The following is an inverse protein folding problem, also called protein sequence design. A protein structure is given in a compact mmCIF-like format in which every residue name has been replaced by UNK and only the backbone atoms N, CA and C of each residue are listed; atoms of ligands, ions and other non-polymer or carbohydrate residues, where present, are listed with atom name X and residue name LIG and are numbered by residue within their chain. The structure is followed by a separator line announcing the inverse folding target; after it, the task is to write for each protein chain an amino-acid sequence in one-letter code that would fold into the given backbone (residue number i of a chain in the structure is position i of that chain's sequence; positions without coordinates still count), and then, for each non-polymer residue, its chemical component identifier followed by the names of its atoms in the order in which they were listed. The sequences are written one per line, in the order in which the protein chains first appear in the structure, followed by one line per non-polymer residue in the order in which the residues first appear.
data_IF_367512291624
#
_entry.id   IF_367512291624
#
_cell.length_a   1.000
_cell.length_b   1.000
_cell.length_c   1.000
_cell.angle_alpha   90.00
_cell.angle_beta   90.00
_cell.angle_gamma   90.00
#
_symmetry.space_group_name_H-M   'P 1'
#
loop_
_entity.id
_entity.type
_entity.pdbx_description
1 polymer ?
#
# COMPACT_ATOMS: atom_id res chain seq x y z
N UNK A 1 0.57 -12.13 8.79
CA UNK A 1 1.54 -10.89 8.21
C UNK A 1 2.12 -11.23 6.89
N UNK A 2 1.85 -10.13 5.90
CA UNK A 2 2.81 -10.20 4.68
C UNK A 2 3.77 -9.40 4.29
N UNK A 3 4.02 -8.34 5.36
CA UNK A 3 4.52 -7.74 5.47
C UNK A 3 6.33 -7.54 6.57
N UNK A 4 7.41 -6.97 6.39
CA UNK A 4 8.60 -7.54 6.56
C UNK A 4 9.25 -6.07 6.71
N UNK A 5 9.87 -5.72 7.57
CA UNK A 5 11.45 -4.78 8.13
C UNK A 5 12.51 -5.12 7.54
N UNK A 6 13.21 -4.18 6.79
CA UNK A 6 15.09 -5.37 7.01
C UNK A 6 15.79 -4.22 7.35
N UNK A 7 15.32 -2.75 7.81
CA UNK A 7 16.07 -1.33 8.09
C UNK A 7 15.25 -1.29 9.20
N UNK A 8 15.55 0.21 10.15
CA UNK A 8 15.11 0.68 11.26
C UNK A 8 14.22 1.74 10.16
N UNK A 9 12.70 1.94 10.54
CA UNK A 9 11.98 2.88 9.82
C UNK A 9 12.51 3.85 10.37
N UNK A 10 12.75 4.67 11.32
CA UNK A 10 12.89 6.04 12.29
C UNK A 10 13.26 7.01 10.69
N UNK A 11 14.23 7.00 10.40
CA UNK A 11 14.86 8.11 9.16
C UNK A 11 13.88 8.21 8.11
N UNK A 12 12.91 7.69 7.71
CA UNK A 12 11.36 8.19 7.07
C UNK A 12 10.35 9.11 7.65
N UNK A 13 10.43 8.33 8.78
CA UNK A 13 9.69 9.51 9.88
C UNK A 13 9.75 10.78 10.38
N UNK A 14 10.87 11.13 10.03
CA UNK A 14 11.12 12.87 10.32
C UNK A 14 10.07 13.65 9.34
N UNK A 15 9.74 14.13 10.64
CA UNK A 15 8.34 15.58 10.45
C UNK A 15 7.35 15.00 9.45
N UNK A 16 7.19 13.82 9.43
CA UNK A 16 5.73 13.22 9.01
C UNK A 16 4.38 13.06 10.06
N UNK A 17 3.89 13.83 9.69
CA UNK A 17 2.09 13.89 10.41
C UNK A 17 1.56 13.18 10.21
N UNK A 18 1.49 12.65 8.99
CA UNK A 18 0.54 11.26 8.25
C UNK A 18 1.41 10.98 6.89
N UNK A 19 1.72 9.50 6.72
CA UNK A 19 2.00 9.11 5.34
C UNK A 19 1.39 8.15 4.79
N UNK A 20 1.92 7.62 3.68
CA UNK A 20 1.68 6.32 2.75
C UNK A 20 2.58 5.98 1.82
N UNK A 21 2.50 4.67 2.14
CA UNK A 21 3.21 3.89 0.85
C UNK A 21 2.71 3.93 -0.59
N UNK A 22 3.50 4.32 -1.89
CA UNK A 22 2.63 4.27 -3.37
C UNK A 22 3.00 2.28 -3.24
N UNK A 23 2.30 2.30 -4.10
CA UNK A 23 2.35 0.64 -4.68
C UNK A 23 3.26 0.53 -5.83
N UNK A 24 3.61 -0.03 -6.54
CA UNK A 24 4.23 -0.63 -7.71
C UNK A 24 3.37 -0.29 -8.65
N UNK A 25 3.85 0.88 -9.65
CA UNK A 25 3.48 0.71 -11.22
C UNK A 25 2.48 0.31 -12.01
N UNK A 26 2.76 -0.99 -11.44
CA UNK A 26 2.31 -1.96 -12.66
C UNK A 26 1.21 -2.42 -11.32
N UNK A 27 0.95 -2.54 -10.06
CA UNK A 27 -0.23 -2.78 -9.43
C UNK A 27 -1.33 -1.54 -9.89
N UNK A 28 -0.94 -0.71 -10.49
CA UNK A 28 -1.80 0.32 -11.29
C UNK A 28 -2.88 0.23 -12.38
N UNK A 29 -3.74 -0.39 -11.74
CA UNK A 29 -4.74 -0.76 -13.12
C UNK A 29 -5.89 0.35 -13.53
N UNK A 30 -5.93 1.69 -12.68
CA UNK A 30 -6.54 2.93 -13.40
C UNK A 30 -5.89 3.67 -13.60
N UNK A 31 -5.87 3.78 -15.14
CA UNK A 31 -5.48 4.61 -16.10
C UNK A 31 -5.66 6.17 -16.18
N UNK A 32 -6.60 6.32 -14.79
CA UNK A 32 -6.85 7.95 -14.59
C UNK A 32 -6.48 8.51 -13.29
N UNK A 33 -6.12 7.64 -12.95
CA UNK A 33 -4.99 7.61 -11.37
C UNK A 33 -3.66 7.60 -11.73
N UNK A 34 -2.81 8.98 -11.20
CA UNK A 34 -1.44 9.09 -11.60
C UNK A 34 -0.69 7.92 -10.74
N UNK A 35 -1.10 7.44 -9.67
CA UNK A 35 -0.35 6.83 -8.75
C UNK A 35 -1.89 6.31 -7.85
N UNK A 36 -1.24 4.98 -7.54
CA UNK A 36 -2.04 4.09 -6.18
C UNK A 36 -1.21 4.00 -5.11
N UNK A 37 -2.57 4.90 -4.00
CA UNK A 37 -1.48 4.59 -2.71
C UNK A 37 -1.94 3.67 -2.12
N UNK A 38 -1.11 3.43 -1.85
CA UNK A 38 -1.49 1.62 -0.69
C UNK A 38 -1.91 2.05 0.66
N UNK A 39 -2.36 0.93 1.14
CA UNK A 39 -2.62 1.08 2.85
C UNK A 39 -1.51 -0.49 3.42
N UNK A 40 -0.43 -1.10 2.95
CA UNK A 40 0.11 -1.58 3.44
C UNK A 40 1.06 -1.25 4.21
N UNK A 41 1.34 -0.12 3.74
CA UNK A 41 2.33 1.00 5.02
C UNK A 41 1.61 2.25 5.06
N UNK A 42 1.55 2.44 6.55
CA UNK A 42 1.33 3.87 6.95
C UNK A 42 1.62 4.18 8.21
N UNK A 43 1.78 5.36 8.48
CA UNK A 43 2.68 6.22 9.27
C UNK A 43 1.76 7.08 9.75
N UNK A 44 1.32 7.96 11.34
CA UNK A 44 1.31 8.98 11.42
C UNK A 44 1.84 9.68 13.20
N UNK A 45 2.22 10.91 13.26
CA UNK A 45 1.94 11.28 14.50
C UNK A 45 1.15 10.55 15.35
N UNK A 46 1.44 10.64 16.62
CA UNK A 46 0.09 10.55 17.36
C UNK A 46 -1.46 11.51 17.42
N UNK A 47 -2.13 11.04 17.26
CA UNK A 47 -3.31 11.61 17.73
C UNK A 47 -4.04 12.39 16.27
N UNK A 48 -2.76 12.01 15.34
CA UNK A 48 -3.40 12.67 13.87
C UNK A 48 -5.03 12.52 13.28
N UNK A 49 -5.31 13.96 13.25
CA UNK A 49 -6.57 13.64 12.74
C UNK A 49 -7.16 12.95 11.52
N UNK A 50 -5.91 13.07 10.44
CA UNK A 50 -6.62 12.19 9.12
C UNK A 50 -7.16 10.47 9.43
N UNK A 51 -7.00 10.48 10.47
CA UNK A 51 -7.28 8.91 10.99
C UNK A 51 -8.85 8.73 10.94
N UNK A 52 -9.77 10.19 11.36
CA UNK A 52 -10.79 10.09 11.91
C UNK A 52 -11.28 9.95 10.52
N UNK A 53 -10.87 11.24 9.23
CA UNK A 53 -11.51 11.11 8.23
C UNK A 53 -11.61 9.95 7.16
N UNK A 54 -10.15 8.75 6.98
CA UNK A 54 -10.16 7.64 6.97
C UNK A 54 -11.78 6.85 7.34
N UNK A 55 -11.48 7.09 8.63
CA UNK A 55 -12.23 6.02 8.89
C UNK A 55 -14.17 6.67 8.22
N UNK A 56 -14.08 7.84 8.32
CA UNK A 56 -15.06 8.48 7.74
C UNK A 56 -15.71 7.86 6.36
N UNK A 57 -14.41 7.72 5.56
CA UNK A 57 -14.75 7.62 4.19
C UNK A 57 -14.84 6.15 3.89
N UNK A 58 -14.20 5.51 4.97
CA UNK A 58 -14.42 3.97 4.71
C UNK A 58 -16.08 3.54 4.96
N UNK A 59 -16.70 4.18 6.65
CA UNK A 59 -18.16 3.81 6.79
C UNK A 59 -18.97 4.78 5.61
N UNK A 60 -18.54 5.81 4.52
CA UNK A 60 -19.44 5.93 3.46
C UNK A 60 -19.23 5.09 1.97
N UNK A 61 -17.83 4.73 2.00
CA UNK A 61 -17.59 3.41 1.20
C UNK A 61 -18.41 2.29 1.48
N UNK A 62 -18.66 1.86 2.25
CA UNK A 62 -19.54 0.49 2.63
C UNK A 62 -20.86 0.66 2.12
N UNK A 63 -21.64 1.65 2.30
CA UNK A 63 -22.74 2.38 2.16
C UNK A 63 -23.19 2.25 0.51
N UNK A 64 -21.99 2.59 -0.67
CA UNK A 64 -21.91 2.57 -1.73
C UNK A 64 -21.83 1.17 -2.40
N UNK A 65 -22.40 0.71 -3.51
CA UNK A 65 -22.37 -0.74 -3.67
C UNK A 65 -21.40 -0.62 -4.54
N UNK A 66 -20.46 -1.74 -4.71
CA UNK A 66 -19.15 -2.10 -5.43
C UNK A 66 -19.17 -3.63 -5.71
N UNK A 67 -20.02 -3.99 -6.93
CA UNK A 67 -19.88 -5.34 -7.44
C UNK A 67 -18.58 -6.09 -7.50
N UNK A 68 -17.43 -5.22 -8.31
CA UNK A 68 -16.04 -6.11 -8.32
C UNK A 68 -15.26 -5.30 -6.99
N UNK A 69 -14.22 -6.13 -6.76
CA UNK A 69 -13.22 -5.56 -5.98
C UNK A 69 -13.60 -4.53 -4.83
N UNK A 70 -14.77 -4.91 -3.88
CA UNK A 70 -15.17 -4.17 -2.75
C UNK A 70 -13.68 -3.92 -1.57
N UNK A 71 -13.04 -4.95 -1.22
CA UNK A 71 -12.29 -4.32 -0.56
C UNK A 71 -11.83 -3.60 -0.89
N UNK A 72 -10.67 -3.47 -2.37
CA UNK A 72 -10.36 -2.14 -2.90
C UNK A 72 -10.63 -1.17 -2.70
N UNK A 73 -12.23 -0.74 -3.12
CA UNK A 73 -12.71 0.49 -2.86
C UNK A 73 -13.07 0.72 -1.29
N UNK A 74 -13.68 -0.27 -0.43
CA UNK A 74 -13.90 0.05 1.02
C UNK A 74 -12.84 0.32 1.70
N UNK A 75 -11.62 -0.69 1.85
CA UNK A 75 -10.89 -0.46 3.05
C UNK A 75 -9.52 0.00 2.16
N UNK A 76 -9.19 -0.94 0.94
CA UNK A 76 -7.78 -0.79 0.33
C UNK A 76 -7.70 0.23 -0.32
N UNK A 77 -6.32 -0.07 -1.26
CA UNK A 77 -5.48 1.16 -2.34
C UNK A 77 -6.65 1.98 -2.56
N UNK A 78 -7.73 1.60 -3.37
CA UNK A 78 -8.73 2.72 -4.05
C UNK A 78 -9.55 3.77 -3.25
N UNK A 79 -9.77 3.25 -2.03
CA UNK A 79 -10.11 4.05 -1.32
C UNK A 79 -9.33 4.77 -0.07
N UNK A 80 -7.99 4.53 -0.36
CA UNK A 80 -7.08 5.40 0.24
C UNK A 80 -6.47 6.56 -0.87
N UNK A 81 -6.15 6.26 -2.09
CA UNK A 81 -6.06 7.00 -2.96
C UNK A 81 -7.32 8.40 -3.37
N UNK A 82 -8.55 7.55 -3.20
CA UNK A 82 -9.83 8.62 -3.37
C UNK A 82 -10.07 9.55 -2.18
N UNK A 83 -9.14 9.17 -1.32
CA UNK A 83 -9.70 10.66 -0.44
C UNK A 83 -8.33 11.26 0.02
N UNK A 84 -7.35 10.48 -0.48
CA UNK A 84 -5.44 11.31 -0.66
C UNK A 84 -5.32 12.55 -0.76
N UNK A 85 -6.07 13.66 -1.79
CA UNK A 85 -5.84 14.73 -1.95
C UNK A 85 -6.53 15.70 -1.30
N UNK A 86 -7.84 14.74 -0.45
CA UNK A 86 -8.44 15.73 0.63
C UNK A 86 -7.88 15.37 2.04
N UNK A 87 -7.17 14.75 2.41
CA UNK A 87 -6.19 14.47 3.35
C UNK A 87 -5.02 15.71 2.96
N UNK A 88 -4.10 15.51 1.76
CA UNK A 88 -3.21 16.68 1.66
C UNK A 88 -3.47 18.09 1.69
N UNK A 89 -5.25 18.41 1.84
CA UNK A 89 -5.95 20.11 2.19
C UNK A 89 -5.55 20.12 3.24
N UNK A 90 -5.65 19.52 4.35
CA UNK A 90 -5.86 19.60 5.57
C UNK A 90 -5.02 19.22 6.61
N UNK A 91 -3.75 18.37 6.05
CA UNK A 91 -2.70 17.72 7.00
C UNK A 91 -1.51 17.98 6.05
N UNK A 92 -0.33 17.81 6.93
CA UNK A 92 1.35 17.55 6.36
C UNK A 92 1.16 15.37 5.76
N UNK A 93 0.58 15.79 4.74
CA UNK A 93 1.27 14.06 4.18
C UNK A 93 2.20 14.01 3.12
N UNK A 94 2.59 12.93 3.61
CA UNK A 94 3.76 12.25 3.60
C UNK A 94 3.40 11.31 2.55
N UNK A 95 3.74 11.01 0.87
CA UNK A 95 3.93 9.86 0.18
C UNK A 95 5.52 8.99 -0.08
N UNK A 96 5.46 8.07 0.30
CA UNK A 96 6.86 6.97 0.37
C UNK A 96 7.08 6.33 -0.75
N UNK A 97 8.13 6.75 -1.60
CA UNK A 97 7.87 6.27 -2.46
C UNK A 97 7.81 4.46 -2.81
N UNK A 98 7.20 3.93 -3.59
CA UNK A 98 7.16 2.22 -3.87
C UNK A 98 8.11 1.63 -3.21
N UNK A 99 9.46 2.14 -3.93
CA UNK A 99 11.15 1.51 -3.75
C UNK A 99 11.72 1.33 -2.69
N UNK A 100 11.05 2.24 -1.81
CA UNK A 100 11.62 2.52 -0.11
C UNK A 100 10.20 1.53 0.90
N UNK A 101 8.87 1.17 0.50
CA UNK A 101 8.43 0.49 0.80
C UNK A 101 7.42 -0.50 0.69
N UNK A 102 7.57 -0.58 -0.70
CA UNK A 102 6.66 -1.50 -0.96
C UNK A 102 7.19 -1.87 -2.54
N UNK A 103 8.33 -2.54 -2.89
CA UNK A 103 9.68 -2.57 -3.80
C UNK A 103 9.22 -3.52 -4.66
N UNK A 104 7.97 -4.80 -4.41
CA UNK A 104 8.45 -5.95 -5.34
C UNK A 104 6.52 -5.73 -5.42
N UNK A 105 6.26 -6.69 -6.37
CA UNK A 105 5.28 -7.33 -7.33
C UNK A 105 4.46 -8.23 -6.53
N UNK A 106 3.22 -8.72 -6.62
CA UNK A 106 2.90 -9.58 -7.09
C UNK A 106 3.62 -10.86 -7.97
N UNK A 107 3.76 -10.27 -9.07
CA UNK A 107 4.91 -11.67 -9.60
C UNK A 107 6.08 -11.29 -9.42
N UNK A 108 6.62 -10.34 -9.09
CA UNK A 108 8.39 -10.71 -8.58
C UNK A 108 8.18 -11.90 -7.25
N UNK A 109 6.88 -11.71 -6.37
CA UNK A 109 6.99 -12.47 -5.15
C UNK A 109 6.87 -14.37 -6.46
N UNK A 110 5.93 -13.97 -6.98
CA UNK A 110 5.52 -15.49 -7.87
C UNK A 110 6.66 -16.06 -8.34
N UNK A 111 7.77 -15.26 -8.83
CA UNK A 111 9.16 -15.77 -9.52
C UNK A 111 9.93 -16.26 -8.42
N UNK A 112 10.08 -15.25 -7.24
CA UNK A 112 10.54 -15.98 -5.93
C UNK A 112 10.18 -16.87 -5.50
N UNK A 113 9.02 -17.28 -5.17
CA UNK A 113 8.94 -18.41 -4.61
C UNK A 113 8.39 -19.28 -5.17
N UNK A 114 8.23 -19.73 -6.51
CA UNK A 114 8.16 -21.14 -7.84
C UNK A 114 8.84 -20.74 -8.96
N UNK A 115 10.18 -19.76 -9.37
CA UNK A 115 11.10 -19.99 -9.98
C UNK A 115 12.64 -19.63 -9.21
N UNK A 116 12.38 -19.43 -7.92
CA UNK A 116 13.87 -19.35 -7.31
C UNK A 116 14.80 -18.06 -7.60
N UNK A 117 13.90 -17.24 -7.85
CA UNK A 117 14.91 -15.94 -8.58
C UNK A 117 15.08 -15.00 -7.45
N UNK A 118 16.34 -15.30 -6.80
CA UNK A 118 16.54 -14.91 -5.44
C UNK A 118 17.35 -13.87 -5.87
N UNK A 119 17.86 -13.30 -6.70
CA UNK A 119 18.93 -12.77 -7.11
C UNK A 119 18.14 -11.37 -7.53
N UNK A 120 17.50 -11.00 -8.41
CA UNK A 120 16.42 -9.96 -8.81
C UNK A 120 15.60 -9.53 -7.99
N UNK A 121 15.55 -10.83 -6.48
CA UNK A 121 14.43 -9.93 -5.70
C UNK A 121 14.99 -9.13 -4.74
N UNK A 122 16.57 -9.99 -4.26
CA UNK A 122 17.28 -9.51 -3.19
C UNK A 122 17.55 -7.70 -3.90
N UNK A 123 18.36 -7.57 -4.80
CA UNK A 123 18.19 -6.53 -5.71
C UNK A 123 17.12 -4.99 -5.40
N UNK A 124 16.10 -5.77 -5.76
CA UNK A 124 14.63 -4.72 -5.76
C UNK A 124 14.80 -4.36 -4.08
N UNK A 125 14.71 -5.38 -3.31
CA UNK A 125 14.87 -5.03 -1.63
C UNK A 125 15.92 -4.26 -0.89
N UNK A 126 17.21 -4.55 -1.83
CA UNK A 126 18.53 -3.73 -1.21
C UNK A 126 18.38 -2.85 -0.68
N UNK A 127 17.60 -1.36 -1.33
CA UNK A 127 17.51 -0.13 -1.35
C UNK A 127 16.30 0.37 0.48
N UNK A 128 15.30 -0.94 0.13
CA UNK A 128 14.06 -0.77 0.72
C UNK A 128 14.27 -0.59 2.11
N UNK A 129 13.58 -0.13 3.30
CA UNK A 129 13.10 -0.20 4.34
C UNK A 129 12.50 -1.23 5.04
N UNK A 130 11.53 -1.26 3.87
CA UNK A 130 10.28 -2.72 4.09
C UNK A 130 9.80 -3.17 2.87
N UNK A 131 9.02 -4.15 2.95
CA UNK A 131 8.11 -4.55 1.49
C UNK A 131 6.81 -5.47 2.03
N UNK A 132 5.71 -5.31 0.77
CA UNK A 132 4.71 -5.67 1.21
C UNK A 132 4.83 -6.85 0.43
N UNK A 133 4.56 -8.48 0.49
CA UNK A 133 4.25 -9.68 -0.02
C UNK A 133 3.44 -9.78 -1.03
N UNK A 134 1.95 -8.99 -0.94
CA UNK A 134 0.82 -9.06 -1.58
C UNK A 134 -0.12 -10.83 -1.34
N UNK A 135 0.39 -11.81 -0.56
CA UNK A 135 -0.26 -12.83 -0.11
C UNK A 135 -1.91 -12.69 -0.76
N UNK A 136 -2.31 -11.56 -0.57
CA UNK A 136 -4.04 -11.91 -1.21
C UNK A 136 -4.90 -12.77 -0.45
N UNK A 137 -4.56 -13.09 0.74
CA UNK A 137 -5.15 -14.33 1.70
C UNK A 137 -7.12 -13.64 1.47
N UNK A 138 -7.44 -12.51 0.92
CA UNK A 138 -8.33 -12.21 0.73
C UNK A 138 -9.14 -12.01 -0.29
N UNK A 139 -8.29 -12.35 -1.41
CA UNK A 139 -8.71 -12.74 -2.96
C UNK A 139 -8.94 -14.17 -3.37
N UNK A 140 -10.55 -14.73 -3.30
CA UNK A 140 -10.67 -15.81 -3.97
C UNK A 140 -10.08 -16.55 -5.23
N UNK A 141 -9.86 -15.09 -5.85
CA UNK A 141 -9.46 -15.29 -7.16
C UNK A 141 -8.10 -15.41 -7.03
N UNK A 142 -7.20 -15.61 -6.10
CA UNK A 142 -5.61 -15.19 -6.34
C UNK A 142 -5.06 -16.26 -5.08
N UNK A 143 -5.17 -17.47 -5.24
CA UNK A 143 -5.07 -18.63 -4.24
C UNK A 143 -3.04 -18.44 -4.65
N UNK A 144 -2.05 -18.55 -4.00
CA UNK A 144 -1.25 -19.25 -3.80
C UNK A 144 -1.19 -20.75 -3.62
N UNK A 145 -1.78 -21.32 -3.61
CA UNK A 145 -2.43 -22.76 -2.83
C UNK A 145 -3.15 -23.72 -4.19
N UNK A 146 -3.21 -23.29 -5.19
CA UNK A 146 -3.54 -24.35 -6.39
C UNK A 146 -2.62 -25.17 -6.58
#
# INVERSE_FOLDING_TARGET
MDTECFKPIEPLLEDVAIGFGEEPPQHNFNSSMPTLIGNAFMVSEPRCGGWIDILKEITDAMLRDYPAQKVMHTTGPLMISRIFNTLKKRYKVTLFPYSKVTPVTKDDMGSYIYQGETASFHEKIKEAYCSHYFFGSWDTNFSFYN
#
